data_IF_843543742663
#
_entry.id   IF_843543742663
#
_cell.length_a   1.000
_cell.length_b   1.000
_cell.length_c   1.000
_cell.angle_alpha   90.00
_cell.angle_beta   90.00
_cell.angle_gamma   90.00
#
_symmetry.space_group_name_H-M   'P 1'
#
loop_
_entity.id
_entity.type
_entity.pdbx_description
1 polymer ?
#
# COMPACT_ATOMS: atom_id res chain seq x y z
N UNK A 1 -26.66 9.33 20.64
CA UNK A 1 -27.35 8.21 20.36
C UNK A 1 -28.85 8.45 20.17
N UNK A 2 -28.78 9.03 19.21
CA UNK A 2 -30.03 9.75 18.55
C UNK A 2 -29.40 9.32 16.98
N UNK A 3 -28.86 9.28 16.19
CA UNK A 3 -28.25 8.44 15.38
C UNK A 3 -28.31 6.97 15.27
N UNK A 4 -27.90 6.27 16.33
CA UNK A 4 -28.65 5.28 16.77
C UNK A 4 -29.59 4.59 16.32
N UNK A 5 -30.50 5.65 17.39
CA UNK A 5 -31.80 5.12 17.22
C UNK A 5 -32.29 5.84 15.99
N UNK A 6 -32.48 6.77 15.04
CA UNK A 6 -32.75 6.72 14.13
C UNK A 6 -32.58 5.31 12.99
N UNK A 7 -31.29 5.04 12.89
CA UNK A 7 -31.02 4.03 12.32
C UNK A 7 -31.64 2.41 12.70
N UNK A 8 -31.72 2.24 14.16
CA UNK A 8 -32.66 1.38 14.59
C UNK A 8 -33.84 1.38 14.29
N UNK A 9 -34.75 2.47 14.40
CA UNK A 9 -36.13 2.69 14.12
C UNK A 9 -36.68 2.63 12.58
N UNK A 10 -35.71 3.08 11.49
CA UNK A 10 -35.89 3.22 10.63
C UNK A 10 -35.95 1.40 9.83
N UNK A 11 -34.94 1.11 10.22
CA UNK A 11 -34.45 -0.80 9.78
C UNK A 11 -35.94 -1.54 10.42
N UNK A 12 -36.27 -1.64 11.71
CA UNK A 12 -37.51 -2.31 11.92
C UNK A 12 -38.41 -1.50 11.36
N UNK A 13 -38.97 -0.33 11.00
CA UNK A 13 -39.66 0.42 10.47
C UNK A 13 -39.80 -0.47 8.53
N UNK A 14 -38.83 -0.70 7.90
CA UNK A 14 -38.60 -1.67 6.83
C UNK A 14 -38.49 -2.64 6.97
N UNK A 15 -38.90 -3.47 8.12
CA UNK A 15 -38.54 -4.87 8.73
C UNK A 15 -39.81 -5.64 7.47
N UNK A 16 -40.57 -5.29 7.78
CA UNK A 16 -41.98 -5.95 6.41
C UNK A 16 -41.55 -6.36 5.11
N UNK A 17 -41.36 -4.96 4.82
CA UNK A 17 -40.96 -4.87 3.28
C UNK A 17 -39.92 -5.95 2.69
N UNK A 18 -38.66 -5.98 3.94
CA UNK A 18 -37.41 -7.11 3.86
C UNK A 18 -38.44 -8.29 3.86
N UNK A 19 -39.19 -8.99 4.41
CA UNK A 19 -39.62 -9.81 4.34
C UNK A 19 -40.76 -10.01 3.37
N UNK A 20 -41.46 -9.38 2.92
CA UNK A 20 -42.42 -9.41 1.71
C UNK A 20 -41.43 -9.38 0.35
N UNK A 21 -40.51 -8.67 0.08
CA UNK A 21 -40.02 -8.67 -1.38
C UNK A 21 -38.78 -8.99 -1.39
N UNK A 22 -38.38 -10.31 -1.47
CA UNK A 22 -37.30 -11.49 -1.01
C UNK A 22 -36.70 -10.75 -2.20
N UNK A 23 -37.04 -10.75 -3.89
CA UNK A 23 -36.20 -9.84 -4.55
C UNK A 23 -35.65 -8.87 -4.65
N UNK A 24 -35.80 -7.88 -4.23
CA UNK A 24 -36.05 -6.52 -3.45
C UNK A 24 -34.47 -6.51 -2.37
N UNK A 25 -33.44 -5.38 -3.27
CA UNK A 25 -32.60 -4.91 -2.20
C UNK A 25 -32.90 -3.83 -1.69
N UNK A 26 -33.50 -3.40 0.14
CA UNK A 26 -33.76 -2.20 1.02
C UNK A 26 -32.04 -1.87 1.72
N UNK A 27 -31.39 -0.69 0.89
CA UNK A 27 -30.81 -0.17 1.63
C UNK A 27 -30.92 1.04 2.50
N UNK A 28 -30.58 1.40 3.93
CA UNK A 28 -30.85 2.42 4.35
C UNK A 28 -29.85 3.11 4.68
N UNK A 29 -29.63 4.05 5.04
CA UNK A 29 -28.27 4.57 5.82
C UNK A 29 -29.33 6.02 6.45
N UNK A 30 -29.69 6.28 7.90
CA UNK A 30 -30.12 7.28 8.60
C UNK A 30 -31.88 7.56 7.63
N UNK A 31 -32.12 8.32 7.14
CA UNK A 31 -33.67 8.98 6.34
C UNK A 31 -33.42 8.81 4.89
N UNK A 32 -32.33 8.40 4.39
CA UNK A 32 -31.88 7.80 3.13
C UNK A 32 -31.96 6.50 2.71
N UNK A 33 -33.20 5.86 2.12
CA UNK A 33 -33.68 4.44 1.42
C UNK A 33 -33.84 4.48 -0.02
N UNK A 34 -33.10 3.27 -0.08
CA UNK A 34 -32.37 2.71 -1.34
C UNK A 34 -33.13 1.37 -1.65
N UNK A 35 -34.03 1.17 -2.72
CA UNK A 35 -34.46 -0.08 -3.20
C UNK A 35 -34.26 0.30 -4.66
N UNK A 36 -33.88 -1.28 -4.71
CA UNK A 36 -33.02 -1.80 -6.31
C UNK A 36 -33.80 -3.66 -6.32
N UNK A 37 -34.07 -3.22 -7.70
CA UNK A 37 -34.65 -4.78 -8.08
C UNK A 37 -35.15 -5.20 -9.80
N UNK A 38 -34.81 -6.00 -10.02
CA UNK A 38 -34.56 -6.58 -11.59
C UNK A 38 -36.30 -5.64 -12.24
N UNK A 39 -36.79 -5.52 -11.68
CA UNK A 39 -38.56 -5.58 -12.36
C UNK A 39 -38.60 -3.79 -12.15
N UNK A 40 -39.11 -2.79 -13.39
CA UNK A 40 -39.50 -1.45 -13.04
C UNK A 40 -40.66 -1.13 -11.23
N UNK A 41 -40.34 -0.27 -10.48
CA UNK A 41 -41.32 -0.35 -9.38
C UNK A 41 -42.53 0.12 -9.92
N UNK A 42 -43.51 -0.62 -9.41
CA UNK A 42 -44.99 -0.22 -9.50
C UNK A 42 -45.33 1.42 -8.88
N UNK A 43 -46.30 1.86 -9.17
CA UNK A 43 -47.10 2.80 -9.02
C UNK A 43 -47.65 2.16 -6.67
N UNK A 44 -48.21 1.21 -6.96
CA UNK A 44 -48.18 0.17 -6.01
C UNK A 44 -47.67 -0.10 -5.16
N UNK A 45 -46.33 -0.35 -5.45
CA UNK A 45 -45.20 -0.94 -4.70
C UNK A 45 -45.12 0.52 -3.57
N UNK A 46 -44.48 1.51 -4.53
CA UNK A 46 -44.40 2.83 -4.22
C UNK A 46 -45.44 3.46 -2.73
N UNK A 47 -46.69 3.28 -3.16
CA UNK A 47 -47.70 3.18 -2.16
C UNK A 47 -47.63 2.58 -1.11
N UNK A 48 -47.09 1.27 -0.97
CA UNK A 48 -46.66 0.37 -0.55
C UNK A 48 -46.18 0.60 0.45
N UNK A 49 -45.13 0.90 0.04
CA UNK A 49 -43.98 1.71 1.16
C UNK A 49 -44.05 2.98 1.80
N UNK A 50 -44.67 3.77 1.65
CA UNK A 50 -44.87 5.22 1.99
C UNK A 50 -46.37 4.74 2.65
N UNK A 51 -47.28 3.74 2.72
CA UNK A 51 -48.08 4.04 3.61
C UNK A 51 -47.50 2.85 5.26
N UNK A 52 -46.72 2.17 4.59
CA UNK A 52 -46.14 1.55 5.59
C UNK A 52 -45.26 2.26 6.90
N UNK A 53 -44.44 2.77 5.86
CA UNK A 53 -43.88 3.83 7.17
C UNK A 53 -44.45 4.73 7.58
N UNK A 54 -45.28 5.64 6.76
CA UNK A 54 -46.90 6.43 7.15
C UNK A 54 -47.28 5.89 8.28
N UNK A 55 -47.67 4.37 8.57
CA UNK A 55 -47.94 4.18 9.87
C UNK A 55 -47.22 4.03 11.00
N UNK A 56 -45.92 3.56 10.49
CA UNK A 56 -44.96 4.03 11.59
C UNK A 56 -44.75 5.27 12.33
N UNK A 57 -44.99 6.62 11.77
CA UNK A 57 -45.08 8.04 11.70
C UNK A 57 -43.95 8.33 10.95
N UNK A 58 -43.12 7.97 10.07
CA UNK A 58 -42.66 8.70 9.04
C UNK A 58 -42.72 8.55 7.83
N UNK A 59 -42.58 9.60 7.72
CA UNK A 59 -43.21 10.46 6.22
C UNK A 59 -42.36 10.63 4.94
N UNK A 60 -42.54 9.99 4.12
CA UNK A 60 -41.75 10.13 2.60
C UNK A 60 -42.04 11.83 1.95
N UNK A 61 -41.09 12.40 2.29
CA UNK A 61 -41.71 13.61 1.01
C UNK A 61 -41.23 13.01 -0.28
N UNK A 62 -42.48 13.67 -0.76
CA UNK A 62 -43.01 12.94 -2.22
C UNK A 62 -41.68 13.60 -3.38
N UNK A 63 -41.13 14.76 -3.29
CA UNK A 63 -40.32 16.24 -3.97
C UNK A 63 -39.01 15.13 -3.66
N UNK A 64 -38.56 14.06 -2.55
CA UNK A 64 -37.27 13.92 -2.87
C UNK A 64 -37.50 12.68 -3.19
N UNK A 65 -38.68 12.01 -4.00
CA UNK A 65 -38.48 10.59 -4.53
C UNK A 65 -38.11 10.60 -6.18
N UNK A 66 -37.04 10.35 -6.08
CA UNK A 66 -36.08 9.65 -7.41
C UNK A 66 -36.42 7.85 -8.03
N UNK A 67 -37.29 8.45 -9.28
CA UNK A 67 -38.01 7.20 -9.68
C UNK A 67 -37.34 6.69 -10.89
N UNK A 68 -36.45 7.46 -11.56
CA UNK A 68 -35.52 7.26 -12.54
C UNK A 68 -34.01 7.84 -12.46
N UNK A 69 -33.17 7.15 -13.10
CA UNK A 69 -31.56 7.38 -13.43
C UNK A 69 -31.75 8.84 -13.45
N UNK A 70 -30.74 9.46 -13.58
CA UNK A 70 -29.67 9.16 -12.42
C UNK A 70 -29.97 9.06 -10.64
N UNK A 71 -29.93 8.21 -10.00
CA UNK A 71 -30.46 8.13 -8.80
C UNK A 71 -29.02 9.28 -7.37
N UNK A 72 -29.66 9.58 -6.73
CA UNK A 72 -28.50 10.04 -5.94
C UNK A 72 -28.64 9.46 -4.68
N UNK A 73 -27.76 8.79 -4.19
CA UNK A 73 -27.55 7.95 -2.71
C UNK A 73 -26.27 8.68 -2.45
N UNK A 74 -26.17 9.09 -0.79
CA UNK A 74 -24.75 8.83 -0.21
C UNK A 74 -23.48 9.61 -1.15
N UNK A 75 -24.06 10.57 -1.77
CA UNK A 75 -23.11 10.91 -2.55
C UNK A 75 -22.16 10.39 -4.00
N UNK A 76 -23.30 9.89 -4.10
CA UNK A 76 -22.94 8.64 -5.31
C UNK A 76 -24.31 9.13 -5.93
N UNK A 77 -23.70 9.19 -7.66
CA UNK A 77 -24.81 9.13 -8.70
C UNK A 77 -24.83 7.35 -8.89
N UNK A 78 -25.49 6.89 -9.11
CA UNK A 78 -26.07 5.91 -9.96
C UNK A 78 -26.91 5.79 -10.93
N UNK A 79 -26.45 5.03 -12.20
CA UNK A 79 -27.16 4.96 -13.32
C UNK A 79 -27.10 3.65 -13.96
N UNK A 80 -27.88 3.40 -14.42
CA UNK A 80 -28.10 1.77 -15.29
C UNK A 80 -26.67 1.03 -15.19
N UNK A 81 -25.69 1.58 -15.99
CA UNK A 81 -24.80 0.44 -15.83
C UNK A 81 -23.51 1.07 -15.38
N UNK A 82 -23.68 2.22 -14.32
CA UNK A 82 -21.99 2.81 -13.71
C UNK A 82 -22.80 3.31 -12.16
N UNK A 83 -22.23 3.31 -11.26
CA UNK A 83 -22.00 4.13 -10.05
C UNK A 83 -20.47 4.98 -10.18
N UNK A 84 -20.91 6.14 -9.87
CA UNK A 84 -19.61 7.40 -9.67
C UNK A 84 -20.29 8.12 -8.48
N UNK A 85 -18.93 8.59 -8.03
CA UNK A 85 -19.06 9.71 -7.12
C UNK A 85 -20.07 10.95 -7.91
N UNK A 86 -21.02 11.54 -6.92
CA UNK A 86 -21.41 12.78 -7.53
C UNK A 86 -20.42 13.89 -8.02
N UNK A 87 -20.40 14.81 -8.87
CA UNK A 87 -19.80 15.55 -9.65
C UNK A 87 -18.88 16.69 -8.39
N UNK A 88 -17.94 16.55 -8.27
CA UNK A 88 -17.17 17.30 -7.12
C UNK A 88 -16.38 18.22 -7.53
N UNK A 89 -16.89 19.57 -7.06
CA UNK A 89 -15.94 20.89 -7.52
C UNK A 89 -15.23 21.32 -6.21
N UNK A 90 -13.90 21.27 -6.67
CA UNK A 90 -12.83 21.03 -5.49
C UNK A 90 -12.45 22.81 -5.54
N UNK A 91 -12.91 23.27 -4.07
CA UNK A 91 -12.87 24.71 -3.75
C UNK A 91 -11.62 25.83 -4.06
N UNK A 92 -11.51 26.59 -4.96
CA UNK A 92 -10.57 27.76 -5.74
C UNK A 92 -10.60 29.14 -6.14
N UNK A 93 -9.68 29.77 -5.12
CA UNK A 93 -8.27 29.71 -5.03
C UNK A 93 -8.50 28.96 -3.23
N UNK A 94 -7.50 28.61 -3.08
CA UNK A 94 -6.89 28.16 -1.85
C UNK A 94 -5.99 29.25 -1.47
N UNK A 95 -6.32 29.91 -0.04
CA UNK A 95 -5.60 30.69 0.78
C UNK A 95 -5.59 30.59 1.96
N UNK A 96 -6.53 29.63 2.39
CA UNK A 96 -5.97 29.59 3.78
C UNK A 96 -5.92 27.98 4.28
N UNK A 97 -5.62 27.71 5.40
CA UNK A 97 -5.76 26.31 6.00
C UNK A 97 -7.02 25.41 5.79
N UNK A 98 -8.59 26.39 5.85
CA UNK A 98 -9.43 25.89 6.15
C UNK A 98 -9.57 25.41 4.62
N UNK A 99 -9.16 26.38 3.70
CA UNK A 99 -9.40 25.89 1.72
C UNK A 99 -9.08 24.46 1.91
N UNK A 100 -7.32 24.39 2.77
CA UNK A 100 -6.82 23.50 2.28
C UNK A 100 -7.10 22.10 2.63
N UNK A 101 -7.94 21.84 4.49
CA UNK A 101 -8.54 21.00 4.59
C UNK A 101 -9.87 20.51 3.93
N UNK A 102 -10.41 21.84 3.55
CA UNK A 102 -11.53 21.09 3.05
C UNK A 102 -11.47 20.30 1.66
N UNK A 103 -10.58 20.84 0.96
CA UNK A 103 -10.02 20.09 -0.66
C UNK A 103 -9.51 19.25 -0.36
N UNK A 104 -8.72 19.00 1.09
CA UNK A 104 -7.77 17.56 1.24
C UNK A 104 -9.46 16.38 1.59
N UNK A 105 -10.44 16.74 2.33
CA UNK A 105 -11.50 16.24 2.58
C UNK A 105 -12.38 15.52 1.40
N UNK A 106 -12.59 16.49 0.20
CA UNK A 106 -13.53 16.27 -0.79
C UNK A 106 -12.24 15.01 -1.67
N UNK A 107 -10.76 15.56 -1.89
CA UNK A 107 -9.84 14.39 -2.27
C UNK A 107 -9.94 13.27 -2.06
N UNK A 108 -10.02 13.16 -0.48
CA UNK A 108 -9.89 11.83 0.56
C UNK A 108 -11.67 11.32 -0.03
N UNK A 109 -12.32 11.75 -0.12
CA UNK A 109 -13.64 11.26 -0.58
C UNK A 109 -14.05 10.35 -1.70
N UNK A 110 -13.22 10.44 -2.55
CA UNK A 110 -12.86 10.58 -4.21
C UNK A 110 -11.85 9.49 -4.57
N UNK A 111 -10.53 9.58 -3.80
CA UNK A 111 -9.41 9.18 -4.14
C UNK A 111 -9.49 7.53 -4.55
N UNK A 112 -10.60 6.77 -3.62
CA UNK A 112 -9.96 5.43 -4.09
C UNK A 112 -10.77 4.71 -5.31
N UNK A 113 -11.76 5.89 -6.09
CA UNK A 113 -12.33 6.02 -6.98
C UNK A 113 -11.28 6.43 -7.94
N UNK A 114 -10.48 7.17 -8.00
CA UNK A 114 -9.99 8.31 -9.00
C UNK A 114 -8.86 7.73 -9.44
N UNK A 115 -7.97 6.32 -8.34
CA UNK A 115 -6.87 5.85 -8.21
C UNK A 115 -5.86 7.09 -7.41
N UNK A 116 -6.12 7.95 -7.00
CA UNK A 116 -5.33 9.55 -6.35
C UNK A 116 -4.64 8.29 -4.85
N UNK A 117 -3.11 8.64 -5.31
CA UNK A 117 -2.60 7.85 -4.29
C UNK A 117 -2.11 8.48 -2.94
N UNK A 118 -1.67 8.36 -2.02
CA UNK A 118 -0.93 9.04 -0.46
C UNK A 118 0.06 9.76 -1.27
N UNK A 119 0.85 9.58 -2.78
CA UNK A 119 2.12 9.93 -2.52
C UNK A 119 1.75 11.13 -3.85
N UNK A 120 0.36 11.54 -4.51
CA UNK A 120 -0.30 11.95 -5.06
C UNK A 120 -0.59 13.14 -4.13
N UNK A 121 -1.22 13.25 -3.20
CA UNK A 121 -1.85 13.98 -2.14
C UNK A 121 -0.74 15.02 -1.16
N UNK A 122 0.56 13.89 -1.29
CA UNK A 122 1.45 14.60 -0.13
C UNK A 122 2.07 15.98 -0.12
N UNK A 123 2.19 16.64 -1.95
CA UNK A 123 2.99 17.99 -1.54
C UNK A 123 1.24 18.58 -1.15
N UNK A 124 0.08 18.36 -1.07
CA UNK A 124 -1.19 19.27 -0.52
C UNK A 124 -0.72 19.00 1.10
N UNK A 125 -0.90 17.75 1.82
CA UNK A 125 -0.26 17.60 3.04
C UNK A 125 0.51 18.29 3.94
N UNK A 126 1.86 18.60 3.07
CA UNK A 126 2.56 19.48 3.46
C UNK A 126 2.02 21.01 4.10
N UNK A 127 1.18 21.27 3.28
CA UNK A 127 0.76 22.79 3.43
C UNK A 127 -0.24 22.56 4.88
N UNK A 128 -0.57 21.38 5.38
CA UNK A 128 -1.46 21.39 6.49
C UNK A 128 -0.87 22.05 8.69
N UNK A 129 0.62 22.34 7.88
CA UNK A 129 1.29 22.99 8.71
C UNK A 129 0.48 24.55 9.25
N UNK A 130 -0.21 24.69 10.63
CA UNK A 130 -0.79 25.97 11.05
C UNK A 130 -1.88 25.24 12.00
N UNK A 131 -1.91 26.71 13.13
CA UNK A 131 -2.65 26.64 14.59
C UNK A 131 -4.20 27.22 14.07
N UNK A 132 -4.24 28.20 13.23
CA UNK A 132 -5.59 28.66 13.19
C UNK A 132 -6.40 28.44 11.66
N UNK A 133 -7.32 27.66 11.69
CA UNK A 133 -7.88 27.73 10.47
C UNK A 133 -7.93 29.03 9.18
N UNK A 134 -7.57 30.27 9.56
CA UNK A 134 -7.76 31.34 8.51
C UNK A 134 -5.98 31.76 8.56
N UNK A 135 -5.38 31.07 8.67
CA UNK A 135 -3.73 30.60 8.68
C UNK A 135 -3.60 30.91 6.88
N UNK A 136 -2.87 31.74 6.64
CA UNK A 136 -2.27 32.21 5.12
C UNK A 136 -1.36 30.74 4.31
N UNK A 137 -1.84 30.51 3.19
CA UNK A 137 -1.24 29.58 2.67
C UNK A 137 -0.73 30.00 1.12
N UNK A 138 1.01 29.62 1.07
CA UNK A 138 1.28 30.06 0.33
C UNK A 138 1.62 28.49 -1.15
N UNK A 139 0.98 28.52 -2.27
CA UNK A 139 0.96 27.48 -3.24
C UNK A 139 2.06 27.79 -3.97
N UNK A 140 3.15 26.65 -3.72
CA UNK A 140 4.44 26.35 -4.43
C UNK A 140 4.12 26.15 -5.88
N UNK A 141 4.62 25.60 -6.97
CA UNK A 141 4.38 25.75 -8.03
C UNK A 141 4.06 23.47 -7.81
N UNK A 142 4.99 23.13 -6.84
CA UNK A 142 4.96 21.86 -6.44
C UNK A 142 3.25 21.40 -6.22
N UNK A 143 2.88 22.30 -5.62
CA UNK A 143 1.35 22.38 -5.35
C UNK A 143 0.56 22.24 -6.10
N UNK A 144 0.61 23.07 -7.00
CA UNK A 144 -0.37 24.09 -8.56
C UNK A 144 -0.38 22.25 -8.97
N UNK A 145 0.94 21.74 -9.42
CA UNK A 145 0.85 20.66 -10.04
C UNK A 145 0.44 19.41 -10.00
N UNK A 146 0.37 19.37 -8.39
CA UNK A 146 -0.18 18.32 -7.64
C UNK A 146 -1.77 18.38 -7.87
N UNK A 147 -1.78 19.51 -7.50
CA UNK A 147 -3.26 19.66 -7.76
C UNK A 147 -3.81 19.64 -8.89
N UNK A 148 -3.35 20.14 -9.92
CA UNK A 148 -3.81 20.11 -11.53
C UNK A 148 -3.77 18.13 -12.15
N UNK A 149 -2.85 17.49 -11.63
CA UNK A 149 -3.07 16.12 -11.57
C UNK A 149 -3.99 15.39 -11.23
N UNK A 150 -4.48 15.89 -9.58
CA UNK A 150 -5.30 15.00 -9.11
C UNK A 150 -6.94 15.61 -9.57
N UNK A 151 -7.22 16.81 -10.17
CA UNK A 151 -8.31 17.46 -10.88
C UNK A 151 -8.54 16.34 -11.95
N UNK A 152 -7.40 16.54 -12.65
CA UNK A 152 -7.48 15.53 -13.83
C UNK A 152 -8.03 14.07 -13.83
N UNK A 153 -7.31 13.72 -12.99
CA UNK A 153 -7.60 12.13 -12.07
C UNK A 153 -8.98 12.16 -11.85
N UNK A 154 -9.91 12.90 -11.12
CA UNK A 154 -11.18 13.14 -10.93
C UNK A 154 -12.28 13.32 -12.19
N UNK A 155 -11.49 13.90 -12.83
CA UNK A 155 -12.57 14.35 -14.24
C UNK A 155 -12.42 13.09 -15.09
N UNK A 156 -11.35 12.27 -14.98
CA UNK A 156 -11.18 11.27 -15.89
C UNK A 156 -11.94 9.95 -15.27
N UNK A 157 -12.31 10.04 -13.54
CA UNK A 157 -13.67 8.98 -13.19
C UNK A 157 -14.78 8.99 -14.28
N UNK A 158 -15.40 9.96 -14.67
CA UNK A 158 -15.71 10.34 -15.81
C UNK A 158 -16.19 9.90 -17.06
N UNK A 159 -14.62 9.30 -17.80
CA UNK A 159 -14.35 8.88 -18.75
C UNK A 159 -13.99 7.79 -19.22
N UNK A 160 -13.71 6.95 -17.66
CA UNK A 160 -12.56 5.67 -17.83
C UNK A 160 -13.56 4.73 -18.00
N UNK A 161 -13.27 4.17 -19.33
CA UNK A 161 -13.22 2.56 -19.36
C UNK A 161 -11.81 2.05 -19.41
N UNK A 162 -10.85 2.81 -18.88
CA UNK A 162 -9.43 2.43 -18.52
C UNK A 162 -8.41 3.00 -18.34
N UNK A 163 -8.11 3.48 -16.69
CA UNK A 163 -7.12 4.45 -16.42
C UNK A 163 -5.45 3.68 -16.12
N UNK A 164 -4.30 4.53 -16.37
CA UNK A 164 -3.04 4.47 -16.75
C UNK A 164 -2.59 4.15 -14.82
N UNK A 165 -1.31 3.46 -14.80
CA UNK A 165 -1.35 3.16 -13.37
C UNK A 165 0.41 2.63 -13.56
N UNK A 166 0.62 3.55 -12.58
CA UNK A 166 2.28 3.00 -11.95
C UNK A 166 2.02 2.78 -10.20
N UNK A 167 2.37 1.75 -9.73
CA UNK A 167 2.03 1.16 -8.34
C UNK A 167 1.48 1.31 -7.57
N UNK A 168 -0.14 1.10 -8.42
CA UNK A 168 -1.45 1.07 -7.12
C UNK A 168 -1.80 -0.70 -7.48
N UNK A 169 -2.80 -0.78 -6.22
CA UNK A 169 -2.92 -1.98 -6.51
C UNK A 169 -4.44 -1.87 -7.03
N UNK A 170 -5.19 -2.47 -8.15
CA UNK A 170 -6.87 -2.26 -8.31
C UNK A 170 -8.04 -3.48 -7.57
N UNK A 171 -8.89 -3.00 -7.14
CA UNK A 171 -9.76 -4.02 -7.26
C UNK A 171 -10.75 -3.85 -8.59
N UNK A 172 -10.57 -5.37 -8.78
CA UNK A 172 -11.82 -5.41 -10.01
C UNK A 172 -12.77 -6.46 -9.86
N UNK A 173 -14.04 -6.24 -11.19
CA UNK A 173 -14.71 -7.34 -11.38
C UNK A 173 -15.05 -7.72 -12.68
N UNK A 174 -14.80 -8.98 -12.92
CA UNK A 174 -14.81 -9.64 -14.63
C UNK A 174 -15.85 -9.67 -14.53
N UNK A 175 -16.51 -8.89 -16.24
CA UNK A 175 -17.69 -9.52 -16.65
C UNK A 175 -17.54 -10.12 -17.91
N UNK A 176 -19.14 -10.99 -18.06
CA UNK A 176 -19.01 -11.87 -19.15
C UNK A 176 -18.70 -11.78 -20.27
N UNK A 177 -17.79 -10.35 -20.89
CA UNK A 177 -17.51 -9.84 -21.79
C UNK A 177 -16.43 -9.48 -22.33
N UNK A 178 -15.19 -10.15 -21.20
CA UNK A 178 -13.74 -9.85 -21.39
C UNK A 178 -13.12 -8.08 -21.27
N UNK A 179 -14.17 -7.71 -20.36
CA UNK A 179 -14.01 -6.16 -19.83
C UNK A 179 -13.97 -6.18 -18.62
N UNK A 180 -13.16 -5.01 -18.19
CA UNK A 180 -13.00 -5.20 -16.67
C UNK A 180 -12.86 -3.30 -16.27
N UNK A 181 -14.44 -3.58 -14.97
CA UNK A 181 -14.16 -2.68 -14.63
C UNK A 181 -13.30 -1.89 -13.12
N UNK A 182 -13.12 -0.92 -12.92
CA UNK A 182 -12.07 -0.82 -11.32
C UNK A 182 -13.22 -0.14 -10.47
N UNK A 183 -13.24 -1.19 -9.62
CA UNK A 183 -13.98 -0.64 -7.82
C UNK A 183 -13.92 -0.17 -7.26
N UNK A 184 -12.67 -0.23 -6.70
CA UNK A 184 -11.95 0.82 -6.17
C UNK A 184 -10.08 0.76 -5.92
N UNK A 185 -9.32 1.60 -5.51
CA UNK A 185 -7.93 1.65 -5.64
C UNK A 185 -7.53 1.55 -3.97
N UNK A 186 -6.28 0.42 -3.83
CA UNK A 186 -5.89 0.32 -2.18
C UNK A 186 -4.73 1.13 -2.61
N UNK A 187 -4.39 1.63 -1.60
CA UNK A 187 -2.40 2.24 -1.85
C UNK A 187 -1.87 1.87 -0.36
N UNK A 188 -0.72 1.58 -0.90
CA UNK A 188 0.52 1.80 0.68
C UNK A 188 0.47 2.88 0.77
N UNK A 189 0.94 2.84 2.33
CA UNK A 189 1.12 4.47 3.21
C UNK A 189 2.58 4.99 1.81
N UNK A 190 2.56 6.46 2.60
CA UNK A 190 3.32 7.31 1.76
C UNK A 190 5.29 6.36 2.43
N UNK A 191 5.02 6.31 3.33
CA UNK A 191 6.25 5.62 4.60
C UNK A 191 6.09 4.37 4.94
N UNK A 192 6.61 3.78 4.37
CA UNK A 192 6.88 2.20 4.86
C UNK A 192 6.75 2.33 6.89
N UNK A 193 6.46 1.73 7.78
CA UNK A 193 6.03 1.33 9.01
C UNK A 193 7.49 1.15 9.55
N UNK A 194 8.02 0.37 8.88
CA UNK A 194 9.70 -0.31 9.23
C UNK A 194 10.60 0.14 8.24
N UNK A 195 12.09 0.15 8.80
CA UNK A 195 12.93 1.51 8.31
C UNK A 195 13.39 0.61 6.74
N UNK A 196 13.07 -0.89 6.83
CA UNK A 196 13.43 -0.94 4.87
C UNK A 196 12.27 -2.69 4.73
N UNK A 197 11.31 -2.17 3.96
CA UNK A 197 9.75 -2.70 3.23
C UNK A 197 10.22 -3.10 2.09
N UNK A 198 10.38 -4.61 2.24
CA UNK A 198 10.51 -5.60 1.29
C UNK A 198 9.58 -5.35 0.00
N UNK A 199 10.00 -5.89 -1.45
CA UNK A 199 8.40 -5.83 -2.23
C UNK A 199 8.02 -6.61 -1.89
N UNK A 200 8.07 -8.26 -1.22
CA UNK A 200 6.90 -8.79 -1.06
C UNK A 200 6.01 -8.78 0.00
N UNK A 201 7.15 -7.63 1.27
CA UNK A 201 6.28 -7.00 2.35
C UNK A 201 5.04 -6.08 1.86
N UNK A 202 5.23 -5.18 1.12
CA UNK A 202 4.43 -4.17 0.44
C UNK A 202 3.46 -4.82 -0.62
N UNK A 203 3.84 -6.29 -1.19
CA UNK A 203 2.61 -6.69 -2.02
C UNK A 203 1.71 -7.61 -0.86
N UNK A 204 2.37 -8.03 0.43
CA UNK A 204 1.33 -8.61 1.44
C UNK A 204 0.19 -7.94 1.75
N UNK A 205 0.82 -6.35 2.19
CA UNK A 205 0.21 -5.12 2.74
C UNK A 205 -1.15 -4.77 2.09
N UNK A 206 -1.01 -4.97 -0.05
CA UNK A 206 -1.70 -4.77 -0.49
C UNK A 206 -3.40 -6.22 -0.46
N UNK A 207 -2.27 -7.17 -0.75
CA UNK A 207 -3.34 -8.41 -0.60
C UNK A 207 -4.08 -8.42 0.98
N UNK A 208 -3.64 -8.07 2.07
CA UNK A 208 -4.20 -8.21 3.03
C UNK A 208 -5.81 -6.87 3.11
N UNK A 209 -5.17 -5.47 2.38
CA UNK A 209 -6.04 -4.56 2.57
C UNK A 209 -6.91 -4.90 1.42
N UNK A 210 -6.59 -5.19 0.54
CA UNK A 210 -7.82 -6.15 -0.75
C UNK A 210 -8.52 -6.69 -0.51
N UNK A 211 -8.16 -7.47 0.28
CA UNK A 211 -8.87 -9.16 1.17
C UNK A 211 -10.21 -8.20 1.77
N UNK A 212 -9.37 -7.95 2.81
CA UNK A 212 -10.20 -6.88 4.08
C UNK A 212 -11.59 -6.23 3.22
N UNK A 213 -10.72 -5.62 2.42
CA UNK A 213 -12.04 -4.19 1.77
C UNK A 213 -13.45 -5.06 0.79
N UNK A 214 -12.48 -6.38 0.22
CA UNK A 214 -13.94 -7.09 -0.49
C UNK A 214 -14.78 -8.02 0.28
N UNK A 215 -14.27 -8.11 1.49
CA UNK A 215 -15.08 -8.59 2.84
C UNK A 215 -15.80 -7.57 3.27
N UNK A 216 -15.57 -6.40 3.13
CA UNK A 216 -16.19 -5.14 3.56
C UNK A 216 -17.78 -5.00 3.06
N UNK A 217 -16.99 -5.17 1.47
CA UNK A 217 -18.09 -4.69 0.44
C UNK A 217 -18.85 -5.48 0.05
N UNK A 218 -18.65 -7.49 0.36
CA UNK A 218 -19.16 -8.13 -0.70
C UNK A 218 -19.71 -9.53 0.29
N UNK A 219 -19.41 -9.65 1.32
CA UNK A 219 -19.53 -10.15 2.59
C UNK A 219 -18.55 -11.16 2.60
N UNK A 220 -17.73 -11.31 1.48
CA UNK A 220 -16.87 -12.83 0.85
C UNK A 220 -15.53 -12.52 0.82
N UNK A 221 -14.32 -13.65 0.30
CA UNK A 221 -13.62 -13.59 0.28
C UNK A 221 -13.49 -13.19 -1.17
N UNK A 222 -12.06 -12.34 -2.08
CA UNK A 222 -12.10 -12.87 -3.57
C UNK A 222 -12.09 -13.90 -4.22
N UNK A 223 -12.54 -13.81 -5.60
CA UNK A 223 -12.35 -15.51 -6.17
C UNK A 223 -10.82 -15.42 -6.99
N UNK A 224 -10.08 -14.27 -7.44
CA UNK A 224 -9.23 -14.47 -7.57
C UNK A 224 -7.90 -13.43 -7.53
N UNK A 225 -6.60 -13.72 -6.87
CA UNK A 225 -5.62 -12.39 -6.39
C UNK A 225 -4.60 -12.49 -7.95
N UNK A 226 -4.51 -11.48 -8.52
CA UNK A 226 -3.46 -11.09 -9.69
C UNK A 226 -2.50 -10.62 -9.48
N UNK A 227 -1.41 -11.39 -9.28
CA UNK A 227 0.31 -10.24 -8.50
C UNK A 227 0.54 -10.27 -10.06
N UNK A 228 1.33 -8.61 -10.00
CA UNK A 228 1.80 -8.16 -11.36
C UNK A 228 3.30 -8.76 -11.18
N UNK A 229 3.91 -10.15 -11.02
CA UNK A 229 4.57 -10.38 -11.28
C UNK A 229 5.00 -11.70 -12.56
N UNK A 230 6.56 -12.16 -12.29
CA UNK A 230 6.12 -13.21 -13.40
C UNK A 230 5.54 -14.62 -12.78
N UNK A 231 5.27 -15.92 -13.50
CA UNK A 231 5.03 -16.90 -12.78
C UNK A 231 6.02 -17.82 -12.23
N UNK A 232 7.02 -17.53 -12.50
CA UNK A 232 8.08 -18.01 -11.70
C UNK A 232 8.94 -17.54 -10.62
N UNK A 233 8.25 -16.06 -10.39
CA UNK A 233 8.79 -15.32 -9.42
C UNK A 233 7.34 -15.13 -8.22
N UNK A 234 6.18 -15.53 -8.68
CA UNK A 234 5.30 -15.69 -7.93
C UNK A 234 5.77 -17.00 -7.24
N UNK A 235 5.79 -18.44 -7.95
CA UNK A 235 6.16 -19.76 -7.93
C UNK A 235 7.15 -19.60 -6.70
N UNK A 236 8.05 -18.56 -7.05
CA UNK A 236 9.27 -18.30 -5.95
C UNK A 236 8.92 -17.51 -4.35
N UNK A 237 8.04 -16.59 -4.75
CA UNK A 237 7.46 -15.83 -3.79
C UNK A 237 6.52 -16.96 -2.51
N UNK A 238 5.88 -17.50 -3.15
CA UNK A 238 4.61 -18.63 -2.78
C UNK A 238 5.67 -19.64 -1.71
N UNK A 239 6.64 -19.70 -2.09
CA UNK A 239 7.25 -20.80 -1.53
C UNK A 239 8.39 -20.33 -0.54
N UNK A 240 9.46 -18.79 -0.62
CA UNK A 240 10.25 -18.51 0.10
C UNK A 240 9.62 -17.45 0.98
N UNK A 241 8.59 -16.41 0.50
CA UNK A 241 7.98 -15.34 1.04
C UNK A 241 7.42 -15.67 2.12
N UNK A 242 7.62 -15.58 3.64
CA UNK A 242 6.94 -15.65 5.09
C UNK A 242 5.79 -14.31 4.68
N UNK A 243 5.83 -13.26 4.52
CA UNK A 243 4.73 -12.28 4.22
C UNK A 243 3.97 -12.19 3.07
N UNK A 244 3.92 -12.91 2.22
CA UNK A 244 3.25 -13.29 1.20
C UNK A 244 2.22 -14.69 1.62
N UNK A 245 3.20 -15.72 2.01
CA UNK A 245 2.30 -17.01 3.10
C UNK A 245 1.22 -16.72 3.91
N UNK A 246 1.40 -15.53 4.63
CA UNK A 246 0.88 -14.89 5.82
C UNK A 246 -0.14 -14.32 5.38
N UNK A 247 0.17 -13.53 4.63
CA UNK A 247 -1.44 -12.77 3.60
C UNK A 247 -2.27 -13.46 3.20
N UNK A 248 -1.74 -14.38 2.46
CA UNK A 248 -2.35 -15.66 1.83
C UNK A 248 -3.12 -16.85 3.13
N UNK A 249 -2.58 -17.04 3.47
CA UNK A 249 -3.17 -17.84 4.40
C UNK A 249 -4.74 -17.80 5.05
N UNK A 250 -4.92 -19.07 4.84
CA UNK A 250 -6.80 -19.34 4.45
C UNK A 250 -7.62 -18.88 3.24
N UNK A 251 -6.71 -18.57 2.15
CA UNK A 251 -7.74 -18.20 1.56
C UNK A 251 -7.31 -19.52 0.00
N UNK A 252 -9.31 -19.48 0.11
CA UNK A 252 -9.25 -20.12 -0.89
C UNK A 252 -9.54 -20.10 -2.32
N UNK A 253 -9.24 -19.70 -3.13
CA UNK A 253 -9.34 -18.06 -4.51
C UNK A 253 -8.07 -19.14 -5.10
N UNK A 254 -7.93 -18.40 -5.90
CA UNK A 254 -6.91 -18.81 -6.95
C UNK A 254 -6.19 -17.54 -6.97
N UNK A 255 -4.45 -17.64 -6.93
CA UNK A 255 -3.91 -17.05 -6.72
C UNK A 255 -3.05 -16.92 -8.09
N UNK A 256 -2.72 -15.84 -9.33
CA UNK A 256 -2.08 -16.10 -10.65
C UNK A 256 -1.48 -14.54 -11.22
N UNK A 257 -0.73 -14.48 -11.94
CA UNK A 257 -0.02 -13.62 -12.73
C UNK A 257 -0.60 -13.08 -13.86
N UNK A 258 -1.45 -13.58 -14.31
CA UNK A 258 -2.37 -13.59 -15.23
C UNK A 258 -2.60 -11.79 -15.67
N UNK A 259 -2.14 -11.34 -16.16
CA UNK A 259 -2.63 -9.49 -16.32
C UNK A 259 -3.59 -9.22 -17.18
N UNK A 260 -4.13 -8.07 -17.41
CA UNK A 260 -5.27 -7.78 -18.28
C UNK A 260 -3.92 -7.25 -19.56
N UNK A 261 -4.76 -7.43 -20.90
CA UNK A 261 -4.59 -6.66 -22.03
C UNK A 261 -3.58 -5.48 -21.88
N UNK A 262 -2.63 -4.83 -21.91
CA UNK A 262 -2.40 -3.35 -22.41
C UNK A 262 -0.76 -3.13 -21.88
N UNK A 263 -0.85 -1.50 -22.91
CA UNK A 263 0.96 -1.84 -22.97
C UNK A 263 1.39 -0.86 -21.43
N UNK A 264 0.62 -0.87 -20.68
CA UNK A 264 1.46 -0.50 -19.09
C UNK A 264 1.64 -2.26 -18.46
N UNK A 265 0.90 -3.23 -18.64
CA UNK A 265 1.32 -4.71 -18.58
C UNK A 265 2.63 -5.37 -19.13
N UNK A 266 3.29 -4.83 -20.25
CA UNK A 266 4.30 -4.94 -20.70
C UNK A 266 5.69 -4.50 -19.88
N UNK A 267 5.15 -3.24 -19.53
CA UNK A 267 6.44 -2.27 -18.54
C UNK A 267 6.74 -3.49 -17.46
N UNK A 268 6.08 -3.75 -16.40
CA UNK A 268 5.72 -4.60 -15.43
C UNK A 268 6.26 -5.86 -15.78
N UNK A 269 6.08 -6.54 -17.06
CA UNK A 269 7.09 -7.72 -17.81
C UNK A 269 8.43 -7.71 -18.09
N UNK A 270 8.40 -5.89 -17.98
CA UNK A 270 10.08 -5.71 -18.57
C UNK A 270 11.06 -5.68 -17.46
N UNK A 271 10.37 -5.01 -15.79
CA UNK A 271 10.73 -5.26 -14.80
C UNK A 271 11.20 -6.42 -14.50
N UNK A 272 12.59 -7.06 -14.10
CA UNK A 272 13.05 -8.86 -14.37
C UNK A 272 13.12 -8.87 -12.69
N UNK A 273 11.50 -9.19 -11.90
CA UNK A 273 11.17 -9.07 -10.43
C UNK A 273 12.18 -9.97 -9.47
N UNK A 274 13.02 -11.05 -9.77
CA UNK A 274 13.90 -11.49 -9.35
C UNK A 274 14.95 -12.88 -10.30
N UNK A 275 16.14 -12.51 -10.53
CA UNK A 275 16.91 -13.50 -11.04
C UNK A 275 17.64 -14.48 -10.23
N UNK A 276 17.91 -14.04 -8.91
CA UNK A 276 18.34 -14.64 -7.73
C UNK A 276 18.86 -13.98 -6.43
N UNK A 277 18.50 -13.96 -5.33
CA UNK A 277 19.21 -13.08 -4.30
C UNK A 277 20.52 -13.41 -4.45
N UNK A 278 21.09 -12.17 -4.23
CA UNK A 278 22.76 -11.69 -4.87
C UNK A 278 23.47 -12.32 -3.28
N UNK A 279 22.02 -12.06 -1.85
CA UNK A 279 22.73 -12.28 -0.65
C UNK A 279 21.87 -13.75 -0.27
N UNK A 280 22.98 -14.91 -0.09
CA UNK A 280 22.46 -16.37 0.51
C UNK A 280 22.21 -16.21 1.90
N UNK A 281 21.55 -17.48 2.40
CA UNK A 281 21.22 -17.44 3.80
C UNK A 281 22.27 -18.71 4.44
N UNK A 282 23.24 -19.05 3.36
CA UNK A 282 24.25 -20.13 4.02
C UNK A 282 25.90 -19.68 3.39
N UNK A 283 26.95 -20.60 4.50
CA UNK A 283 28.11 -19.84 3.75
C UNK A 283 28.77 -20.41 2.59
N UNK A 284 28.94 -19.75 1.62
CA UNK A 284 29.30 -19.88 0.24
C UNK A 284 30.75 -20.85 0.61
N UNK A 285 31.26 -22.01 -0.38
CA UNK A 285 32.33 -22.57 0.10
C UNK A 285 33.41 -21.37 -0.57
N UNK A 286 34.64 -22.00 0.00
CA UNK A 286 35.81 -21.49 -0.85
C UNK A 286 35.25 -19.70 -1.06
N UNK A 287 34.45 -18.92 -0.39
CA UNK A 287 34.96 -17.83 -0.25
C UNK A 287 35.78 -16.56 0.71
N UNK A 288 35.42 -15.86 0.49
CA UNK A 288 36.56 -14.72 1.74
C UNK A 288 36.01 -14.34 2.71
N UNK A 289 36.48 -14.73 4.16
CA UNK A 289 35.82 -14.90 5.14
C UNK A 289 36.32 -13.66 6.08
N UNK A 290 35.43 -12.88 6.05
CA UNK A 290 36.08 -11.57 7.18
C UNK A 290 34.80 -11.48 8.28
N UNK A 291 35.36 -11.04 9.42
CA UNK A 291 34.69 -10.62 10.59
C UNK A 291 34.88 -8.93 10.68
N UNK A 292 33.56 -8.66 11.18
CA UNK A 292 33.25 -7.57 11.42
C UNK A 292 33.13 -7.39 12.89
N UNK A 293 33.56 -6.04 13.48
CA UNK A 293 32.97 -5.28 14.64
C UNK A 293 32.94 -4.44 15.00
N UNK A 294 32.51 -3.14 16.10
CA UNK A 294 32.09 -2.35 16.41
C UNK A 294 31.95 -1.94 17.67
N UNK A 295 33.09 -0.78 18.06
CA UNK A 295 32.76 -0.25 19.33
C UNK A 295 32.49 1.32 19.41
N UNK A 296 31.09 1.55 20.50
CA UNK A 296 30.36 2.42 21.19
C UNK A 296 31.45 3.35 21.62
N UNK A 297 32.25 2.91 22.46
CA UNK A 297 33.10 3.42 23.25
C UNK A 297 34.47 3.81 22.49
N UNK A 298 34.70 2.86 22.10
CA UNK A 298 35.94 3.40 20.75
C UNK A 298 35.60 4.11 19.81
N UNK A 299 34.56 4.08 19.25
CA UNK A 299 33.68 4.97 17.86
C UNK A 299 34.39 4.37 16.88
N UNK A 300 35.00 2.93 16.51
CA UNK A 300 35.49 2.26 15.51
C UNK A 300 34.82 1.49 15.16
N UNK A 301 34.74 1.24 13.89
CA UNK A 301 34.39 -0.13 13.56
C UNK A 301 35.95 -1.11 12.80
N UNK A 302 35.58 -2.48 12.90
CA UNK A 302 36.96 -3.14 12.22
C UNK A 302 36.31 -4.15 11.25
N UNK A 303 37.15 -4.52 10.05
CA UNK A 303 36.98 -6.17 10.06
C UNK A 303 38.44 -6.25 9.78
N UNK A 304 38.20 -7.57 9.95
CA UNK A 304 39.40 -8.41 10.23
C UNK A 304 39.24 -9.68 8.69
N UNK A 305 40.40 -10.27 8.52
CA UNK A 305 40.08 -11.09 7.51
C UNK A 305 41.70 -12.07 7.44
N UNK A 306 41.86 -13.21 7.04
CA UNK A 306 42.63 -14.40 6.95
C UNK A 306 42.88 -14.11 5.46
N UNK A 307 44.38 -13.83 5.06
CA UNK A 307 44.68 -14.05 3.37
C UNK A 307 46.22 -14.77 3.43
N UNK A 308 46.29 -15.58 2.84
CA UNK A 308 47.34 -16.42 2.93
C UNK A 308 48.21 -16.94 4.22
N UNK A 309 47.35 -16.91 4.84
CA UNK A 309 47.99 -18.06 6.15
C UNK A 309 48.24 -16.78 7.62
N UNK A 310 48.26 -15.20 6.92
CA UNK A 310 48.29 -14.14 7.73
C UNK A 310 46.96 -13.68 8.02
N UNK A 311 47.22 -12.67 9.16
CA UNK A 311 45.71 -12.31 9.48
C UNK A 311 45.92 -10.84 9.14
N UNK A 312 45.00 -10.25 8.50
CA UNK A 312 44.37 -8.79 8.13
C UNK A 312 43.53 -8.23 8.70
N UNK A 313 43.73 -6.59 8.85
CA UNK A 313 42.80 -5.84 9.91
C UNK A 313 43.13 -4.48 9.01
N UNK A 314 41.34 -4.19 9.27
CA UNK A 314 41.16 -2.61 8.46
C UNK A 314 40.42 -2.18 9.77
N UNK A 315 41.20 -0.75 10.39
CA UNK A 315 40.05 -0.02 11.00
C UNK A 315 39.44 1.20 10.52
N UNK A 316 38.06 1.47 11.01
CA UNK A 316 37.13 2.47 10.39
C UNK A 316 36.99 3.05 11.31
N UNK A 317 37.54 4.78 11.59
CA UNK A 317 37.01 5.21 12.49
C UNK A 317 35.84 5.97 12.49
N UNK A 318 35.20 5.98 13.01
CA UNK A 318 34.18 6.79 13.94
C UNK A 318 34.12 8.25 13.24
N UNK A 319 32.44 8.57 12.76
CA UNK A 319 32.65 10.29 12.73
C UNK A 319 31.33 10.92 13.45
N UNK A 320 31.65 12.67 13.74
CA UNK A 320 30.29 12.79 14.98
C UNK A 320 29.46 12.79 14.08
N UNK A 321 28.64 12.06 15.47
CA UNK A 321 27.37 11.77 15.58
C UNK A 321 26.75 9.86 14.64
N UNK A 322 27.92 9.24 14.80
CA UNK A 322 27.85 7.58 14.65
C UNK A 322 27.29 6.92 16.01
N UNK A 323 26.13 5.88 15.45
CA UNK A 323 26.30 5.03 16.57
C UNK A 323 26.75 3.67 16.46
N UNK A 324 26.29 3.36 17.30
CA UNK A 324 27.07 1.84 17.29
C UNK A 324 26.62 0.92 15.96
N UNK A 325 25.15 1.18 15.66
CA UNK A 325 24.53 0.76 14.72
C UNK A 325 24.91 1.23 12.81
N UNK A 326 25.31 2.57 12.97
CA UNK A 326 25.82 2.67 11.67
C UNK A 326 27.33 2.67 11.92
N UNK A 327 28.22 2.58 12.77
CA UNK A 327 29.59 1.52 12.80
C UNK A 327 29.55 0.44 12.46
N UNK A 328 28.56 -0.32 12.81
CA UNK A 328 28.45 -1.89 12.50
C UNK A 328 28.27 -2.28 11.32
N UNK A 329 27.06 -1.62 10.59
CA UNK A 329 26.73 -1.56 9.09
C UNK A 329 28.22 -0.86 7.97
N UNK A 330 28.47 0.22 8.53
CA UNK A 330 29.94 0.56 8.08
C UNK A 330 31.15 -0.24 7.72
N UNK A 331 30.87 -1.23 8.90
CA UNK A 331 31.63 -2.28 8.52
C UNK A 331 31.81 -3.03 7.46
N UNK A 332 30.46 -3.99 7.56
CA UNK A 332 29.59 -4.85 6.90
C UNK A 332 29.59 -4.32 5.32
N UNK A 333 29.27 -2.80 4.57
CA UNK A 333 29.76 -2.08 3.77
C UNK A 333 31.11 -2.24 3.30
N UNK A 334 31.90 -1.78 4.12
CA UNK A 334 33.18 -1.46 3.76
C UNK A 334 33.67 -2.71 3.00
N UNK A 335 33.37 -4.30 3.73
CA UNK A 335 33.66 -5.34 3.42
C UNK A 335 32.94 -5.81 2.02
N UNK A 336 31.62 -5.70 1.95
CA UNK A 336 30.76 -6.06 0.59
C UNK A 336 31.71 -4.94 -0.62
N UNK A 337 32.10 -3.75 -0.16
CA UNK A 337 32.61 -3.14 -0.88
C UNK A 337 34.23 -3.78 -1.77
N UNK A 338 34.70 -3.95 -0.74
CA UNK A 338 36.05 -4.66 -0.89
C UNK A 338 36.47 -5.57 -1.76
N UNK A 339 35.69 -6.38 -1.15
CA UNK A 339 35.87 -7.68 -2.60
C UNK A 339 34.28 -8.18 -3.38
N UNK A 340 33.51 -7.25 -3.76
CA UNK A 340 32.87 -7.11 -4.82
C UNK A 340 32.35 -7.91 -5.84
N UNK A 341 33.46 -8.38 -6.71
CA UNK A 341 33.06 -9.14 -7.38
C UNK A 341 34.11 -10.82 -6.89
N UNK A 342 34.10 -11.10 -5.84
CA UNK A 342 34.48 -12.38 -5.26
C UNK A 342 33.36 -12.65 -4.47
N UNK A 343 33.27 -14.15 -4.24
CA UNK A 343 32.45 -14.76 -3.05
C UNK A 343 32.24 -14.15 -1.88
N UNK A 344 31.78 -13.95 -0.85
CA UNK A 344 31.97 -13.13 0.38
C UNK A 344 31.64 -13.97 1.33
N UNK A 345 31.81 -14.15 2.99
CA UNK A 345 31.37 -14.58 3.83
C UNK A 345 31.73 -13.43 4.86
N UNK A 346 30.63 -12.78 5.20
CA UNK A 346 30.65 -11.60 6.21
C UNK A 346 30.02 -12.33 7.47
N UNK A 347 31.17 -12.15 8.58
CA UNK A 347 30.55 -12.68 9.80
C UNK A 347 30.79 -11.62 10.59
N UNK A 348 29.38 -10.76 11.29
CA UNK A 348 28.89 -10.41 12.39
C UNK A 348 28.35 -10.90 13.16
N UNK A 349 28.75 -10.13 14.45
CA UNK A 349 27.48 -10.16 15.92
C UNK A 349 26.64 -9.07 15.95
N UNK A 350 26.40 -8.31 15.02
CA UNK A 350 25.17 -7.74 14.73
C UNK A 350 24.17 -8.60 14.18
N UNK A 351 23.29 -8.51 15.41
CA UNK A 351 22.13 -9.22 14.86
C UNK A 351 21.33 -7.96 13.76
N UNK A 352 20.93 -7.01 14.04
CA UNK A 352 20.52 -5.41 13.49
C UNK A 352 21.26 -5.86 11.82
N UNK A 353 22.52 -6.17 11.88
CA UNK A 353 23.27 -5.76 10.42
C UNK A 353 22.81 -7.23 9.74
N UNK A 354 23.04 -8.63 10.11
CA UNK A 354 22.48 -9.28 9.84
C UNK A 354 20.97 -10.11 9.23
N UNK A 355 20.36 -9.35 9.98
CA UNK A 355 19.21 -9.26 9.33
C UNK A 355 18.83 -8.43 8.33
N UNK A 356 19.21 -6.93 8.36
CA UNK A 356 19.44 -5.98 7.44
C UNK A 356 19.67 -6.57 6.01
N UNK A 357 20.77 -6.84 5.70
CA UNK A 357 21.48 -6.98 4.28
C UNK A 357 20.80 -7.92 3.62
N UNK A 358 20.19 -9.27 3.99
CA UNK A 358 19.49 -9.88 2.87
C UNK A 358 17.75 -9.18 2.56
N UNK A 359 17.76 -7.96 2.95
CA UNK A 359 16.63 -7.66 2.87
C UNK A 359 16.68 -6.01 2.01
N UNK A 360 17.94 -5.45 1.47
CA UNK A 360 18.05 -4.19 1.39
C UNK A 360 18.04 -4.32 -0.02
N UNK A 361 18.21 -5.11 -1.12
CA UNK A 361 18.33 -4.85 -2.40
C UNK A 361 17.19 -4.29 -3.18
N UNK A 362 15.81 -4.64 -2.78
CA UNK A 362 14.84 -4.65 -3.65
C UNK A 362 14.08 -3.59 -2.82
N UNK A 363 14.47 -2.87 -1.42
CA UNK A 363 13.32 -2.75 -0.38
C UNK A 363 12.97 -0.98 -0.74
N UNK A 364 11.76 -1.03 -0.30
CA UNK A 364 11.50 0.50 0.21
C UNK A 364 12.40 1.08 1.56
N UNK A 365 13.16 1.89 1.13
CA UNK A 365 13.46 2.82 2.25
C UNK A 365 12.76 3.45 3.31
N UNK A 366 12.62 3.44 4.32
CA UNK A 366 11.86 4.75 4.79
C UNK A 366 12.94 5.84 5.29
N UNK A 367 12.71 6.87 5.18
CA UNK A 367 12.88 8.20 5.47
C UNK A 367 13.58 8.19 6.80
N UNK A 368 15.11 8.02 7.25
CA UNK A 368 15.39 7.74 8.37
C UNK A 368 15.58 9.17 9.28
N UNK A 369 15.32 8.78 10.65
CA UNK A 369 15.04 9.91 11.74
C UNK A 369 16.78 10.86 11.52
N UNK A 370 17.87 9.50 11.56
CA UNK A 370 19.31 9.84 11.44
C UNK A 370 19.29 9.74 9.65
N UNK A 371 19.71 10.51 9.26
CA UNK A 371 20.34 10.76 8.22
C UNK A 371 21.47 10.02 8.03
N UNK A 372 22.48 9.88 8.66
CA UNK A 372 23.30 9.07 8.71
C UNK A 372 23.05 7.81 8.12
N UNK A 373 22.38 7.07 9.12
CA UNK A 373 21.93 6.04 8.63
C UNK A 373 21.05 5.42 7.10
N UNK A 374 20.41 6.48 7.22
CA UNK A 374 19.70 6.43 5.68
C UNK A 374 20.75 7.10 4.56
N UNK A 375 21.99 7.66 4.32
CA UNK A 375 22.93 7.40 3.53
C UNK A 375 23.33 6.06 3.32
N UNK A 376 23.94 5.52 4.72
CA UNK A 376 24.83 3.77 4.99
C UNK A 376 23.48 3.05 3.87
N UNK A 377 21.99 2.96 4.16
CA UNK A 377 20.94 2.08 3.49
C UNK A 377 20.70 2.25 2.01
N UNK A 378 21.05 3.45 1.56
CA UNK A 378 21.41 3.82 0.19
C UNK A 378 22.60 3.03 -0.05
N UNK A 379 23.55 3.63 0.60
CA UNK A 379 24.83 3.01 0.09
C UNK A 379 25.12 1.18 0.06
N UNK A 380 24.57 0.42 1.03
CA UNK A 380 24.58 -0.63 1.68
C UNK A 380 23.81 -1.51 -0.04
N UNK A 381 22.18 -0.81 -0.34
CA UNK A 381 21.57 -1.28 -1.46
C UNK A 381 22.69 -0.86 -2.97
N UNK A 382 23.56 0.35 -2.88
CA UNK A 382 23.72 0.14 -4.37
C UNK A 382 25.03 -1.14 -4.52
N UNK A 383 25.89 -1.51 -2.97
CA UNK A 383 27.09 -2.29 -3.18
C UNK A 383 26.20 -3.56 -3.56
N UNK A 384 25.12 -3.78 -2.80
CA UNK A 384 24.59 -5.41 -3.23
C UNK A 384 24.03 -5.62 -5.15
N UNK A 385 23.54 -4.33 -4.84
CA UNK A 385 23.17 -4.23 -6.63
C UNK A 385 24.48 -4.18 -7.66
N UNK A 386 25.61 -3.88 -7.19
CA UNK A 386 26.98 -3.78 -8.03
C UNK A 386 27.71 -5.39 -8.05
N UNK A 387 27.54 -5.66 -6.75
CA UNK A 387 28.26 -7.21 -6.52
C UNK A 387 27.68 -8.59 -7.89
N UNK A 388 28.52 -8.83 -8.32
CA UNK A 388 28.98 -9.94 -9.11
C UNK A 388 28.88 -11.16 -9.02
N UNK A 389 29.57 -11.47 -7.65
CA UNK A 389 29.97 -12.74 -7.09
C UNK A 389 28.45 -12.53 -5.68
N UNK A 390 27.77 -13.73 -5.22
CA UNK A 390 27.39 -14.16 -4.32
C UNK A 390 27.97 -13.70 -3.19
N UNK A 391 26.93 -13.16 -1.91
CA UNK A 391 27.77 -12.69 -0.75
C UNK A 391 26.45 -13.80 0.23
N UNK A 392 27.59 -13.91 1.56
CA UNK A 392 26.63 -14.55 2.83
C UNK A 392 26.76 -13.50 3.92
N UNK A 393 25.82 -13.03 4.62
CA UNK A 393 26.08 -12.35 6.04
C UNK A 393 25.73 -13.11 6.97
N UNK A 394 26.58 -13.65 8.17
CA UNK A 394 26.12 -14.65 9.44
C UNK A 394 26.15 -14.20 10.49
N UNK A 395 25.04 -14.21 10.94
CA UNK A 395 25.26 -13.77 12.52
C UNK A 395 25.87 -15.10 13.25
N UNK A 396 26.61 -14.54 14.11
CA UNK A 396 27.50 -14.67 15.65
C UNK A 396 26.78 -14.10 17.00
N UNK A 397 26.78 -15.17 17.81
CA UNK A 397 26.67 -14.22 18.85
C UNK A 397 27.91 -13.65 19.82
N UNK A 398 27.79 -12.16 20.10
CA UNK A 398 28.92 -11.94 20.64
C UNK A 398 29.36 -12.34 21.64
N UNK A 399 30.52 -12.60 22.70
CA UNK A 399 30.99 -12.71 23.86
C UNK A 399 30.76 -14.24 24.17
N UNK A 400 30.70 -15.39 23.49
CA UNK A 400 30.73 -16.73 23.68
C UNK A 400 31.71 -17.63 23.73
N UNK A 401 33.04 -17.13 23.68
CA UNK A 401 34.27 -17.87 23.29
C UNK A 401 34.46 -19.13 24.00
N UNK A 402 33.52 -19.17 24.78
CA UNK A 402 33.49 -20.07 26.25
C UNK A 402 32.54 -21.48 25.51
N UNK A 403 32.09 -21.05 24.53
CA UNK A 403 30.82 -22.16 23.88
C UNK A 403 31.45 -22.76 22.41
N UNK A 404 32.06 -21.71 22.21
CA UNK A 404 32.48 -21.65 20.35
C UNK A 404 31.54 -21.03 19.45
N UNK A 405 31.87 -20.90 18.91
CA UNK A 405 31.36 -20.11 17.37
C UNK A 405 29.92 -20.86 16.77
#
# INVERSE_FOLDING_TARGET
>A
NSPTLCQLYVAWALQPLRQEWTDTIIYHYMDDILCCQAQPFTIKDIQQLTTLLANKGLVVASEKVQKSAPWKYLGWTIEAAKIRPQKLTLKTPLNTLTDIQTVLGDIQWVRNCAGISNVDIMPLTELLCGKHPADQILLTEKHRAALQHIIKSIDAIDNSKDMKDGGKAKLQQLTNHNSFYILEWVFLRVQPCISVQTRPESVSELIRKGRSRILELTGQEPADISIPVSAVDLEWWMRNSLPIQEALLGFEGVVHSQQPQGKLWQIIRRNQWLEKPKVVDRPIPGGITVYTDAGKRSKQAVCVWPEAGQWHKQLLPGQEGDTLQTLELTAVIWALEHWLNLPLNVVTDSLYVAGLVPRIQDALIKEASNPLLGRLFVRLRSVISQRTAPCAVIHIRSHQWDLGL
#
